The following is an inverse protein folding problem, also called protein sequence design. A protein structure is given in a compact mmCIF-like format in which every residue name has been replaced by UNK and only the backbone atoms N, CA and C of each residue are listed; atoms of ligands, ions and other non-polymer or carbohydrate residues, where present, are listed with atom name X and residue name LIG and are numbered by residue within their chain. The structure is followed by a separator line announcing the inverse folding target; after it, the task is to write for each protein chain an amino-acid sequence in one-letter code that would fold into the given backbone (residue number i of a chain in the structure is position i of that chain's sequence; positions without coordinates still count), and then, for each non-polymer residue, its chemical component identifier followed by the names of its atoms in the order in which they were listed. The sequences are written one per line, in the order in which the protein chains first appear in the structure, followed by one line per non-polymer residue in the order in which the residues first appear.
data_IF_446087015548
#
_entry.id   IF_446087015548
#
_cell.length_a   1.000
_cell.length_b   1.000
_cell.length_c   1.000
_cell.angle_alpha   90.00
_cell.angle_beta   90.00
_cell.angle_gamma   90.00
#
_symmetry.space_group_name_H-M   'P 1'
#
loop_
_entity.id
_entity.type
_entity.pdbx_description
1 polymer ?
#
# COMPACT_ATOMS: atom_id res chain seq x y z
N UNK A 1 21.71 -2.29 -26.77
CA UNK A 1 21.58 -3.38 -25.59
C UNK A 1 20.32 -3.66 -24.92
N UNK A 2 20.00 -4.84 -24.99
CA UNK A 2 18.92 -5.48 -24.50
C UNK A 2 19.29 -5.55 -23.26
N UNK A 3 18.06 -4.73 -22.12
CA UNK A 3 17.59 -4.37 -21.34
C UNK A 3 17.94 -5.62 -20.70
N UNK A 4 18.99 -6.27 -19.69
CA UNK A 4 19.12 -7.16 -19.06
C UNK A 4 17.80 -7.22 -18.06
N UNK A 5 17.75 -8.19 -17.37
CA UNK A 5 16.41 -8.34 -16.43
C UNK A 5 16.35 -7.08 -15.74
N UNK A 6 15.34 -6.91 -15.01
CA UNK A 6 15.24 -6.20 -13.87
C UNK A 6 15.12 -7.10 -12.41
N UNK A 7 14.64 -8.35 -12.56
CA UNK A 7 14.46 -9.29 -11.40
C UNK A 7 16.37 -9.23 -10.82
N UNK A 8 16.43 -8.83 -9.99
CA UNK A 8 17.60 -8.78 -8.58
C UNK A 8 17.94 -10.19 -8.85
N UNK A 9 16.70 -11.38 -8.33
CA UNK A 9 17.21 -12.77 -8.29
C UNK A 9 17.83 -13.07 -9.64
N UNK A 10 17.99 -12.87 -10.97
CA UNK A 10 18.56 -13.08 -11.87
C UNK A 10 19.63 -12.35 -11.87
N UNK A 11 20.56 -11.46 -11.15
CA UNK A 11 21.70 -11.70 -10.97
C UNK A 11 22.57 -12.46 -10.36
N UNK A 12 24.15 -12.30 -10.62
CA UNK A 12 24.87 -12.97 -10.06
C UNK A 12 24.94 -11.96 -8.94
N UNK A 13 25.49 -12.53 -7.53
CA UNK A 13 26.26 -11.73 -6.61
C UNK A 13 27.32 -10.55 -6.80
N UNK A 14 28.03 -10.46 -7.49
CA UNK A 14 29.03 -9.21 -8.00
C UNK A 14 28.91 -8.66 -8.96
N UNK A 15 26.79 -9.09 -9.37
CA UNK A 15 26.42 -8.25 -10.52
C UNK A 15 26.09 -7.30 -9.90
N UNK A 16 24.81 -7.80 -9.00
CA UNK A 16 24.33 -6.71 -7.73
C UNK A 16 25.00 -5.86 -6.95
N UNK A 17 26.45 -6.33 -6.04
CA UNK A 17 27.14 -5.29 -5.88
C UNK A 17 28.23 -4.40 -6.66
N UNK A 18 27.88 -4.89 -8.20
CA UNK A 18 28.00 -3.42 -9.23
C UNK A 18 27.07 -2.59 -9.80
N UNK A 19 26.02 -3.53 -9.44
CA UNK A 19 24.95 -3.16 -10.44
C UNK A 19 23.75 -1.80 -9.35
N UNK A 20 23.99 -2.03 -7.63
CA UNK A 20 23.02 -1.25 -7.17
C UNK A 20 24.24 -0.07 -6.22
N UNK A 21 23.44 1.04 -5.88
CA UNK A 21 23.84 2.28 -5.60
C UNK A 21 22.85 3.08 -4.51
N UNK A 22 23.09 4.39 -4.02
CA UNK A 22 22.73 5.12 -3.20
C UNK A 22 21.39 5.54 -3.86
N UNK A 23 21.35 5.51 -5.10
CA UNK A 23 20.09 6.18 -5.94
C UNK A 23 19.58 5.30 -6.25
N UNK A 24 19.33 3.75 -6.44
CA UNK A 24 19.25 2.65 -6.86
C UNK A 24 17.80 2.59 -5.93
N UNK A 25 16.18 2.06 -6.75
CA UNK A 25 15.09 1.89 -6.25
C UNK A 25 14.72 0.21 -5.91
N UNK A 26 14.82 -0.87 -4.85
CA UNK A 26 14.42 -1.75 -5.16
C UNK A 26 12.41 -1.65 -4.57
N UNK A 27 12.49 -2.68 -5.52
CA UNK A 27 11.01 -2.90 -5.56
C UNK A 27 10.45 -3.94 -4.93
N UNK A 28 9.76 -4.62 -3.33
CA UNK A 28 9.19 -5.42 -2.77
C UNK A 28 7.61 -5.95 -3.09
N UNK A 29 7.53 -6.61 -4.19
CA UNK A 29 5.89 -6.98 -4.37
C UNK A 29 5.35 -7.83 -3.41
N UNK A 30 4.33 -7.62 -2.49
CA UNK A 30 4.06 -7.91 -1.54
C UNK A 30 2.50 -8.16 -1.85
N UNK A 31 1.75 -9.41 -1.83
CA UNK A 31 0.75 -10.09 -2.22
C UNK A 31 0.07 -10.73 -1.06
N UNK A 32 -1.00 -11.46 -1.15
CA UNK A 32 -1.44 -11.83 -0.26
C UNK A 32 -1.94 -13.57 -0.90
N UNK A 33 -2.03 -14.75 0.16
CA UNK A 33 -2.92 -16.01 -0.62
C UNK A 33 -4.19 -16.15 0.28
N UNK A 34 -5.15 -15.44 -0.55
CA UNK A 34 -6.56 -15.21 0.37
C UNK A 34 -7.51 -15.54 -0.28
N UNK A 35 -9.04 -15.86 0.50
CA UNK A 35 -10.88 -15.92 0.12
C UNK A 35 -11.28 -14.86 -0.71
N UNK A 36 -11.29 -14.54 -1.90
CA UNK A 36 -11.78 -13.89 -2.66
C UNK A 36 -12.95 -13.89 -2.98
N UNK A 37 -14.24 -14.75 -2.52
CA UNK A 37 -15.29 -15.38 -3.19
C UNK A 37 -15.06 -16.28 -3.42
N UNK A 38 -16.20 -17.32 -4.17
CA UNK A 38 -16.09 -18.51 -4.85
C UNK A 38 -15.89 -18.04 -6.20
N UNK A 39 -15.39 -16.86 -6.97
CA UNK A 39 -15.06 -16.37 -8.42
C UNK A 39 -14.10 -16.27 -8.35
N UNK A 40 -13.19 -16.04 -7.66
CA UNK A 40 -11.86 -15.72 -7.65
C UNK A 40 -10.92 -16.50 -6.99
N UNK A 41 -9.12 -16.30 -7.74
CA UNK A 41 -8.63 -17.07 -7.51
C UNK A 41 -8.09 -16.94 -6.06
N UNK A 42 -7.33 -17.56 -4.92
CA UNK A 42 -7.12 -17.32 -3.91
C UNK A 42 -5.43 -16.41 -3.70
N UNK A 43 -5.24 -16.03 -5.23
CA UNK A 43 -4.07 -15.70 -5.62
C UNK A 43 -3.98 -14.27 -6.14
N UNK A 44 -5.37 -13.43 -5.80
CA UNK A 44 -5.78 -12.30 -6.96
C UNK A 44 -4.65 -11.32 -6.04
N UNK A 45 -4.25 -11.36 -4.36
CA UNK A 45 -3.52 -10.08 -4.13
C UNK A 45 -2.15 -10.39 -4.67
N UNK A 46 -1.57 -11.24 -4.85
CA UNK A 46 -0.01 -11.87 -5.21
C UNK A 46 -0.30 -11.52 -6.48
N UNK A 47 -1.16 -11.67 -7.48
CA UNK A 47 -1.15 -11.49 -8.99
C UNK A 47 -1.50 -9.91 -8.92
N UNK A 48 -1.79 -9.23 -8.57
CA UNK A 48 -1.89 -7.77 -8.54
C UNK A 48 -0.46 -7.17 -8.13
N UNK A 49 -0.12 -7.50 -7.27
CA UNK A 49 1.31 -6.63 -6.53
C UNK A 49 2.42 -7.50 -7.38
N UNK A 50 2.60 -8.68 -8.24
CA UNK A 50 3.65 -9.10 -8.86
C UNK A 50 3.45 -8.78 -10.48
N UNK A 51 2.07 -8.69 -11.15
CA UNK A 51 1.98 -7.83 -12.32
C UNK A 51 2.20 -6.41 -12.52
N UNK A 52 1.47 -5.66 -11.87
CA UNK A 52 1.52 -4.22 -11.60
C UNK A 52 2.97 -3.82 -11.22
N UNK A 53 3.83 -4.85 -10.11
CA UNK A 53 5.35 -4.68 -9.61
C UNK A 53 6.31 -4.69 -10.62
N UNK A 54 6.02 -5.88 -11.42
CA UNK A 54 7.20 -5.69 -12.50
C UNK A 54 6.34 -5.49 -13.67
N UNK A 55 5.96 -5.06 -14.21
CA UNK A 55 5.34 -3.82 -15.27
C UNK A 55 5.84 -2.45 -14.87
N UNK A 56 5.56 -1.97 -13.60
CA UNK A 56 6.39 -0.80 -13.26
C UNK A 56 7.68 -0.51 -13.54
N UNK A 57 8.14 -1.96 -13.37
CA UNK A 57 10.06 -2.11 -13.00
C UNK A 57 10.18 -1.52 -14.08
N UNK A 58 10.00 -3.02 -15.03
CA UNK A 58 10.43 -2.69 -16.73
C UNK A 58 10.48 -1.25 -17.08
N UNK A 59 8.91 -0.42 -16.92
CA UNK A 59 8.62 0.30 -17.60
C UNK A 59 9.64 1.76 -17.50
N UNK A 60 9.54 2.18 -15.79
CA UNK A 60 10.45 3.61 -14.80
C UNK A 60 11.98 2.72 -15.57
N UNK A 61 12.38 1.42 -15.76
CA UNK A 61 14.02 0.89 -16.31
C UNK A 61 13.81 1.48 -17.94
N UNK A 62 12.82 1.33 -18.37
CA UNK A 62 12.90 1.44 -20.04
C UNK A 62 13.32 3.23 -19.87
N UNK A 63 12.59 3.91 -19.23
CA UNK A 63 12.70 5.14 -18.77
C UNK A 63 13.29 6.01 -18.19
N UNK A 64 14.51 4.75 -17.73
CA UNK A 64 15.98 5.23 -17.47
C UNK A 64 16.14 5.35 -16.03
N UNK A 65 14.82 5.11 -15.00
CA UNK A 65 15.31 4.86 -13.52
C UNK A 65 16.23 3.45 -13.29
N UNK A 66 16.98 3.71 -11.94
CA UNK A 66 17.48 2.34 -11.73
C UNK A 66 16.66 2.01 -10.64
N UNK A 67 16.05 1.26 -11.24
CA UNK A 67 15.12 0.32 -10.20
C UNK A 67 15.01 -1.19 -10.51
N UNK A 68 15.22 -2.17 -9.35
CA UNK A 68 14.73 -3.60 -9.72
C UNK A 68 13.40 -4.31 -8.67
N UNK A 69 13.27 -5.22 -9.31
CA UNK A 69 12.25 -6.05 -8.27
C UNK A 69 12.63 -6.94 -7.57
N UNK A 70 12.19 -7.34 -6.43
CA UNK A 70 12.48 -8.67 -5.72
C UNK A 70 11.96 -9.64 -5.93
N UNK A 71 12.11 -11.20 -5.61
CA UNK A 71 10.51 -12.06 -5.99
C UNK A 71 9.54 -11.48 -5.22
N UNK A 72 8.42 -12.08 -5.35
CA UNK A 72 7.16 -11.37 -4.61
C UNK A 72 6.55 -11.94 -3.66
N UNK A 73 7.02 -11.60 -2.07
CA UNK A 73 6.40 -12.29 -1.36
C UNK A 73 5.06 -12.59 -1.19
N UNK A 74 4.17 -13.95 -1.22
CA UNK A 74 3.16 -14.45 -1.50
C UNK A 74 2.13 -14.78 -0.26
N UNK A 75 2.87 -15.12 0.93
CA UNK A 75 2.08 -15.22 2.07
C UNK A 75 2.65 -13.97 3.14
N UNK A 76 1.36 -13.19 3.51
CA UNK A 76 1.32 -12.38 4.05
C UNK A 76 0.22 -12.28 5.49
N UNK A 77 0.35 -11.15 5.91
CA UNK A 77 -0.65 -10.91 7.00
C UNK A 77 -1.67 -10.42 6.64
N UNK A 78 -2.89 -11.51 6.48
CA UNK A 78 -4.34 -11.80 6.04
C UNK A 78 -4.81 -12.83 6.86
N UNK A 79 -4.47 -12.42 7.86
CA UNK A 79 -5.70 -13.02 9.01
C UNK A 79 -7.08 -12.71 8.91
N UNK A 80 -7.49 -11.64 8.75
CA UNK A 80 -8.92 -11.37 8.61
C UNK A 80 -10.18 -12.01 7.61
N UNK A 81 -8.72 -13.22 7.08
CA UNK A 81 -9.78 -14.10 5.79
C UNK A 81 -9.33 -15.73 6.80
N UNK A 82 -8.93 -15.32 7.93
CA UNK A 82 -8.44 -16.78 8.70
C UNK A 82 -9.45 -18.20 9.13
N UNK A 83 -11.06 -17.80 8.58
CA UNK A 83 -12.06 -17.92 8.79
C UNK A 83 -12.20 -18.91 7.21
N UNK A 84 -11.88 -18.49 6.26
CA UNK A 84 -12.13 -19.02 4.80
C UNK A 84 -10.73 -19.98 4.50
N UNK A 85 -11.62 -21.24 4.04
CA UNK A 85 -10.66 -22.67 3.19
C UNK A 85 -9.95 -22.26 2.18
N UNK A 86 -8.89 -22.40 2.10
CA UNK A 86 -6.77 -21.89 1.88
C UNK A 86 -6.79 -20.19 2.01
N UNK A 87 -7.31 -19.45 2.97
CA UNK A 87 -6.00 -18.68 3.13
C UNK A 87 -4.86 -19.21 3.62
N UNK A 88 -3.62 -18.63 3.29
CA UNK A 88 -2.63 -19.07 3.90
C UNK A 88 -1.79 -17.71 4.73
N UNK A 89 -1.73 -17.52 5.82
CA UNK A 89 -1.39 -16.52 6.54
C UNK A 89 -0.09 -16.59 7.41
N UNK A 90 0.51 -15.27 7.98
CA UNK A 90 1.46 -14.61 8.56
C UNK A 90 1.18 -13.98 9.72
N UNK A 91 1.49 -14.43 11.42
CA UNK A 91 1.12 -13.58 12.31
C UNK A 91 1.98 -12.16 11.79
N UNK A 92 1.40 -11.43 12.60
CA UNK A 92 1.70 -9.69 12.44
C UNK A 92 3.37 -10.07 13.05
N UNK A 93 4.02 -10.44 14.13
CA UNK A 93 5.08 -9.90 14.01
C UNK A 93 5.78 -10.80 13.17
N UNK A 94 5.37 -11.76 12.46
CA UNK A 94 6.28 -12.51 11.44
C UNK A 94 6.69 -11.67 10.37
N UNK A 95 5.47 -11.49 9.65
CA UNK A 95 5.40 -10.21 8.63
C UNK A 95 5.93 -9.10 8.76
N UNK A 96 6.09 -8.69 9.80
CA UNK A 96 6.77 -7.24 10.54
C UNK A 96 8.27 -7.65 10.34
N UNK A 97 8.55 -8.78 11.24
CA UNK A 97 10.28 -8.67 11.08
C UNK A 97 10.58 -9.31 9.54
N UNK A 98 9.98 -9.79 9.18
CA UNK A 98 10.19 -10.31 7.34
C UNK A 98 10.77 -9.32 6.72
N UNK A 99 9.45 -7.94 6.95
CA UNK A 99 9.42 -6.34 6.25
C UNK A 99 10.44 -5.89 6.64
N UNK A 100 11.10 -5.75 7.66
CA UNK A 100 12.31 -5.19 8.63
C UNK A 100 13.24 -6.13 8.12
N UNK A 101 13.69 -7.60 8.12
CA UNK A 101 14.68 -8.33 7.90
C UNK A 101 14.80 -8.23 6.36
N UNK A 102 13.91 -8.33 4.91
CA UNK A 102 14.11 -7.53 3.74
C UNK A 102 14.87 -6.12 3.57
N UNK A 103 14.09 -5.30 4.80
CA UNK A 103 15.06 -3.80 4.05
C UNK A 103 16.03 -3.78 5.03
N UNK A 104 16.53 -4.70 6.05
CA UNK A 104 18.32 -5.12 6.16
C UNK A 104 18.87 -5.68 5.27
N UNK A 105 18.55 -6.50 4.48
CA UNK A 105 19.17 -7.36 3.63
C UNK A 105 19.47 -6.14 1.95
N UNK A 106 18.28 -5.21 2.04
CA UNK A 106 18.50 -4.02 0.61
C UNK A 106 19.24 -3.44 1.43
N UNK A 107 19.28 -2.63 2.82
CA UNK A 107 19.97 -1.72 2.57
C UNK A 107 22.15 -2.51 2.91
N UNK A 108 21.93 -3.33 2.66
CA UNK A 108 23.45 -4.25 2.75
C UNK A 108 24.30 -4.02 1.33
N UNK A 109 23.01 -4.69 0.61
CA UNK A 109 23.37 -4.21 -0.85
C UNK A 109 23.68 -3.02 -1.45
N UNK A 110 23.33 -1.67 -0.67
CA UNK A 110 23.74 -0.35 -0.96
C UNK A 110 22.62 0.44 -1.86
N UNK A 111 21.39 -0.14 -1.98
CA UNK A 111 20.73 0.54 -2.49
C UNK A 111 19.83 1.58 -1.51
N UNK A 112 19.62 2.84 -2.14
CA UNK A 112 19.08 4.22 -0.67
C UNK A 112 17.31 3.91 -0.71
N UNK A 113 17.18 3.19 -1.69
CA UNK A 113 15.15 3.22 -1.53
C UNK A 113 14.85 1.39 -1.53
N UNK A 114 13.62 1.20 -0.71
CA UNK A 114 12.90 0.29 -0.90
C UNK A 114 11.34 0.69 -0.73
N UNK A 115 10.45 -0.29 -1.98
CA UNK A 115 9.35 0.15 -2.08
C UNK A 115 8.44 -1.06 -1.77
N UNK A 116 7.46 -1.18 -1.06
CA UNK A 116 6.62 -2.04 -0.76
C UNK A 116 5.39 -1.79 -1.58
N UNK A 117 5.51 -2.26 -3.10
CA UNK A 117 4.38 -2.37 -4.12
C UNK A 117 2.96 -3.48 -3.44
N UNK A 118 2.02 -2.91 -2.55
CA UNK A 118 1.26 -4.08 -2.45
C UNK A 118 0.02 -4.26 -2.94
N UNK A 119 -0.13 -5.21 -2.93
CA UNK A 119 -1.83 -5.66 -3.48
C UNK A 119 -2.99 -6.26 -2.79
N UNK A 120 -2.21 -5.99 -1.18
CA UNK A 120 -3.26 -6.96 0.20
C UNK A 120 -4.05 -5.66 0.93
N UNK A 121 -4.86 -5.88 1.13
CA UNK A 121 -5.24 -4.88 2.09
C UNK A 121 -4.69 -4.70 3.23
N UNK A 122 -4.67 -6.21 4.19
CA UNK A 122 -4.48 -6.01 5.80
C UNK A 122 -2.90 -6.06 5.81
N UNK A 123 -1.63 -5.89 4.75
CA UNK A 123 -0.69 -5.56 5.08
C UNK A 123 -0.82 -3.96 4.85
N UNK A 124 -1.34 -3.06 4.88
CA UNK A 124 -1.18 -1.68 5.31
C UNK A 124 -0.91 -1.02 5.96
N UNK A 125 -1.23 -1.54 7.24
CA UNK A 125 -1.49 -0.82 8.39
C UNK A 125 0.16 -1.46 9.18
N UNK A 126 0.37 -2.23 8.79
CA UNK A 126 1.79 -3.39 9.20
C UNK A 126 3.12 -2.54 8.88
N UNK A 127 3.07 -2.92 7.39
CA UNK A 127 3.94 -2.18 6.57
C UNK A 127 4.07 -0.78 6.46
N UNK A 128 3.44 -0.14 6.96
CA UNK A 128 3.62 1.31 7.27
C UNK A 128 4.28 1.70 8.91
N UNK A 129 3.80 0.79 9.44
CA UNK A 129 4.65 0.89 10.44
C UNK A 129 6.28 0.14 10.39
N UNK A 130 6.15 -0.73 9.88
CA UNK A 130 7.64 -1.73 8.89
C UNK A 130 8.61 -0.12 8.04
N UNK A 131 7.71 0.46 7.57
CA UNK A 131 8.55 1.50 7.18
C UNK A 131 9.44 2.35 7.70
N UNK A 132 8.90 3.13 8.74
CA UNK A 132 9.52 3.42 9.43
C UNK A 132 10.78 3.14 10.34
N UNK A 133 10.24 1.26 10.55
CA UNK A 133 11.50 1.13 11.69
C UNK A 133 12.70 0.72 10.31
N UNK A 134 12.62 0.43 9.52
CA UNK A 134 13.39 0.17 8.42
C UNK A 134 14.50 1.53 8.51
N UNK A 135 13.25 2.45 8.36
CA UNK A 135 13.96 3.96 7.78
C UNK A 135 15.14 4.21 9.24
N UNK A 136 14.82 4.30 10.56
CA UNK A 136 15.11 4.31 11.57
C UNK A 136 16.00 3.46 11.66
N UNK A 137 16.47 2.40 11.06
CA UNK A 137 17.59 0.99 11.85
C UNK A 137 18.40 1.02 10.40
N UNK A 138 18.24 1.44 8.76
CA UNK A 138 18.96 1.52 8.10
C UNK A 138 18.98 2.42 7.45
N UNK A 139 18.45 3.23 7.57
CA UNK A 139 18.48 4.51 6.73
C UNK A 139 18.01 4.83 5.28
N UNK A 140 17.27 3.91 4.75
CA UNK A 140 16.66 3.67 3.63
C UNK A 140 15.50 4.80 3.50
N UNK A 141 15.33 5.69 2.14
CA UNK A 141 13.61 5.56 1.57
C UNK A 141 12.58 4.86 1.29
N UNK A 142 11.76 4.91 2.57
CA UNK A 142 11.22 3.36 2.13
C UNK A 142 9.20 4.22 1.97
N UNK A 143 8.59 3.32 1.34
CA UNK A 143 7.54 3.53 0.66
C UNK A 143 6.18 2.50 0.40
N UNK A 144 5.26 2.57 0.95
CA UNK A 144 4.47 2.12 0.64
C UNK A 144 3.23 2.36 -1.21
N UNK A 145 3.42 1.62 -1.63
CA UNK A 145 2.27 2.00 -3.19
C UNK A 145 1.67 0.88 -3.31
N UNK A 146 0.45 1.21 -3.46
CA UNK A 146 -0.22 -0.06 -4.04
C UNK A 146 -0.51 -0.25 -5.17
N UNK A 147 -0.98 -1.51 -5.69
CA UNK A 147 -0.73 -1.95 -7.05
C UNK A 147 -2.36 -2.28 -7.66
N UNK A 148 -3.62 -1.29 -7.31
CA UNK A 148 -4.88 -1.24 -7.42
C UNK A 148 -4.63 0.64 -7.55
N UNK A 149 -4.99 0.85 -8.76
CA UNK A 149 -5.98 2.54 -8.81
C UNK A 149 -7.57 2.40 -8.28
N UNK A 150 -7.48 3.65 -8.00
CA UNK A 150 -9.11 4.15 -7.55
C UNK A 150 -10.09 4.78 -9.21
N UNK A 151 -10.50 3.48 -9.54
CA UNK A 151 -10.73 4.00 -10.94
C UNK A 151 -12.56 3.73 -10.93
N UNK A 152 -13.41 4.75 -11.50
CA UNK A 152 -14.69 4.95 -11.01
C UNK A 152 -15.09 3.40 -11.91
N UNK A 153 -16.11 2.75 -11.49
CA UNK A 153 -16.62 1.46 -11.65
C UNK A 153 -17.29 1.60 -13.55
N UNK A 154 -16.89 0.34 -14.15
CA UNK A 154 -18.12 0.75 -15.65
C UNK A 154 -19.63 1.09 -15.71
N UNK A 155 -20.30 1.52 -15.23
CA UNK A 155 -21.48 2.23 -14.83
C UNK A 155 -21.80 3.72 -14.18
N UNK A 156 -20.86 3.99 -13.69
CA UNK A 156 -21.07 5.18 -12.92
C UNK A 156 -21.26 4.88 -11.35
N UNK A 157 -21.48 5.82 -10.79
CA UNK A 157 -21.17 6.46 -9.19
C UNK A 157 -22.05 5.38 -8.67
N UNK A 158 -23.54 4.88 -8.90
CA UNK A 158 -24.37 3.73 -8.32
C UNK A 158 -23.71 2.58 -8.27
N UNK A 159 -22.15 2.27 -9.38
CA UNK A 159 -21.33 0.60 -8.70
C UNK A 159 -20.54 1.12 -8.28
N UNK A 160 -19.82 1.74 -7.82
CA UNK A 160 -18.55 2.55 -6.67
C UNK A 160 -18.83 1.64 -5.69
N UNK A 161 -19.88 0.64 -5.30
CA UNK A 161 -20.06 -0.22 -4.49
C UNK A 161 -20.65 0.49 -2.94
N UNK A 162 -20.63 2.03 -2.89
CA UNK A 162 -20.94 3.31 -2.19
C UNK A 162 -19.37 2.90 -1.36
N UNK A 163 -18.50 3.00 -2.00
CA UNK A 163 -17.25 3.02 -1.41
C UNK A 163 -16.83 2.05 -0.50
N UNK A 164 -17.84 1.14 -0.08
CA UNK A 164 -17.50 -0.19 0.20
C UNK A 164 -17.07 -0.93 0.20
N UNK A 165 -16.71 -1.44 -1.37
CA UNK A 165 -16.22 -2.62 -2.29
C UNK A 165 -14.83 -2.66 -2.30
N UNK A 166 -14.41 -3.41 -0.99
CA UNK A 166 -13.14 -3.17 -0.72
C UNK A 166 -12.30 -4.71 -0.94
N UNK A 167 -13.08 -5.63 -1.21
CA UNK A 167 -12.43 -7.46 -1.33
C UNK A 167 -13.49 -7.99 -2.30
N UNK A 168 -12.84 -8.87 -2.61
CA UNK A 168 -13.55 -9.84 -4.16
C UNK A 168 -14.49 -9.09 -4.91
N UNK A 169 -14.68 -7.53 -5.10
CA UNK A 169 -15.61 -6.52 -5.55
C UNK A 169 -15.65 -6.57 -6.94
N UNK A 170 -16.20 -5.45 -8.16
CA UNK A 170 -15.76 -5.08 -9.39
C UNK A 170 -14.52 -5.48 -9.99
N UNK A 171 -13.71 -4.04 -9.03
CA UNK A 171 -12.29 -3.83 -8.89
C UNK A 171 -11.36 -4.32 -9.67
N UNK A 172 -11.17 -5.69 -8.44
CA UNK A 172 -10.49 -7.12 -8.74
C UNK A 172 -10.86 -8.11 -8.90
N UNK A 173 -11.89 -8.43 -9.22
CA UNK A 173 -12.76 -9.43 -10.33
C UNK A 173 -12.66 -9.22 -12.04
N UNK A 174 -12.67 -7.37 -11.70
CA UNK A 174 -12.31 -7.16 -13.23
C UNK A 174 -11.00 -7.12 -13.32
N UNK A 175 -9.93 -6.79 -12.50
CA UNK A 175 -8.25 -7.16 -13.27
C UNK A 175 -8.01 -8.55 -13.29
N UNK A 176 -8.57 -9.70 -12.29
CA UNK A 176 -8.40 -10.58 -12.50
C UNK A 176 -8.57 -11.34 -14.26
N UNK A 177 -9.85 -10.94 -14.59
CA UNK A 177 -10.49 -10.85 -16.14
C UNK A 177 -9.38 -10.72 -16.89
N UNK A 178 -9.22 -9.58 -16.37
CA UNK A 178 -8.28 -8.98 -17.56
C UNK A 178 -6.87 -10.14 -17.68
N UNK A 179 -6.18 -10.22 -16.30
CA UNK A 179 -4.65 -10.51 -16.50
C UNK A 179 -4.61 -12.44 -16.66
N UNK A 180 -5.46 -13.13 -15.95
CA UNK A 180 -5.90 -14.63 -16.04
C UNK A 180 -7.12 -15.25 -16.13
N UNK A 181 -8.42 -14.75 -17.12
CA UNK A 181 -9.36 -14.91 -17.03
C UNK A 181 -9.40 -16.78 -16.94
N UNK A 182 -8.62 -17.04 -17.34
CA UNK A 182 -9.38 -18.45 -16.79
C UNK A 182 -9.33 -19.10 -15.68
N UNK A 183 -9.07 -18.06 -14.28
CA UNK A 183 -8.50 -18.47 -13.25
C UNK A 183 -10.36 -17.51 -12.59
N UNK A 184 -11.02 -17.12 -13.57
CA UNK A 184 -12.20 -16.59 -12.77
C UNK A 184 -13.70 -17.27 -13.44
N UNK A 185 -14.40 -17.68 -12.57
CA UNK A 185 -15.69 -17.79 -12.62
C UNK A 185 -16.78 -17.27 -12.30
N UNK A 186 -16.86 -16.32 -13.35
CA UNK A 186 -18.00 -14.99 -13.58
C UNK A 186 -19.57 -16.02 -12.93
N UNK A 187 -20.22 -17.18 -13.15
CA UNK A 187 -21.06 -17.49 -12.87
C UNK A 187 -21.26 -17.76 -11.34
N UNK A 188 -20.38 -17.56 -10.63
CA UNK A 188 -20.26 -17.46 -9.32
C UNK A 188 -20.08 -15.96 -8.45
N UNK A 189 -20.14 -15.00 -9.30
CA UNK A 189 -19.87 -13.82 -9.29
C UNK A 189 -21.55 -13.15 -8.78
N UNK A 190 -21.26 -12.53 -7.31
CA UNK A 190 -22.60 -12.17 -6.90
C UNK A 190 -22.23 -10.67 -6.02
N UNK A 191 -23.39 -10.06 -6.17
CA UNK A 191 -23.43 -8.79 -4.88
C UNK A 191 -22.94 -9.03 -3.76
N UNK A 192 -22.16 -8.84 -2.80
CA UNK A 192 -21.86 -8.40 -1.05
C UNK A 192 -21.29 -8.07 -0.71
N UNK A 193 -22.67 -6.51 -1.18
CA UNK A 193 -22.15 -4.79 -0.27
C UNK A 193 -23.02 -4.72 0.81
N UNK A 194 -22.04 -4.63 1.79
CA UNK A 194 -23.02 -4.33 3.74
C UNK A 194 -23.30 -3.09 3.49
N UNK A 195 -24.68 -2.93 2.83
CA UNK A 195 -25.33 -1.51 2.50
C UNK A 195 -25.74 -0.78 4.38
N UNK A 196 -25.93 -1.83 5.08
CA UNK A 196 -26.01 -1.33 6.36
C UNK A 196 -25.08 -0.19 6.93
N UNK A 197 -23.67 -0.63 5.95
CA UNK A 197 -22.59 0.81 6.63
C UNK A 197 -23.02 1.45 5.97
N UNK A 198 -23.80 2.08 5.25
CA UNK A 198 -23.74 3.48 4.57
C UNK A 198 -24.90 4.35 5.69
N UNK A 199 -25.42 3.64 6.63
CA UNK A 199 -26.02 4.36 7.37
C UNK A 199 -24.78 5.47 8.79
N UNK A 200 -23.72 4.81 8.46
CA UNK A 200 -22.60 5.48 9.22
C UNK A 200 -21.97 6.69 8.39
N UNK A 201 -21.74 7.65 8.90
CA UNK A 201 -21.60 8.64 8.07
C UNK A 201 -19.92 9.24 8.09
N UNK A 202 -19.53 8.74 9.12
CA UNK A 202 -17.95 8.83 9.80
C UNK A 202 -16.95 7.58 9.71
N UNK A 203 -17.37 6.41 9.66
CA UNK A 203 -17.22 4.80 9.91
C UNK A 203 -17.41 4.35 8.46
N UNK A 204 -15.82 4.11 7.91
CA UNK A 204 -15.82 3.52 6.90
C UNK A 204 -14.33 2.66 6.70
N UNK A 205 -14.24 1.47 6.00
CA UNK A 205 -13.39 0.88 5.30
C UNK A 205 -12.13 2.03 5.52
N UNK A 206 -12.03 2.26 4.33
CA UNK A 206 -11.38 3.41 3.89
C UNK A 206 -11.51 4.99 3.51
N UNK A 207 -10.97 6.40 3.87
CA UNK A 207 -10.65 7.35 3.29
C UNK A 207 -11.92 8.38 4.50
N UNK A 208 -12.02 7.50 5.87
CA UNK A 208 -13.11 8.15 6.80
C UNK A 208 -12.62 8.36 7.71
N UNK A 209 -13.05 9.58 8.39
CA UNK A 209 -12.36 10.05 9.60
C UNK A 209 -12.22 8.74 11.02
N UNK A 210 -12.71 7.85 10.71
CA UNK A 210 -12.61 7.09 12.07
C UNK A 210 -12.76 5.30 10.76
N UNK A 211 -11.33 4.86 11.70
CA UNK A 211 -11.71 3.11 10.96
C UNK A 211 -12.13 2.52 12.19
N UNK A 212 -12.14 0.77 11.78
CA UNK A 212 -12.81 -0.05 12.88
C UNK A 212 -12.18 -1.31 12.55
N UNK A 213 -11.62 -1.88 13.53
CA UNK A 213 -11.26 -4.08 12.99
C UNK A 213 -12.33 -4.58 12.61
N UNK A 214 -12.40 -5.04 11.43
CA UNK A 214 -13.27 -6.04 10.55
C UNK A 214 -12.89 -7.17 10.06
N UNK A 215 -12.96 -8.80 10.16
CA UNK A 215 -13.10 -9.38 9.73
C UNK A 215 -14.05 -9.69 8.63
N UNK A 216 -13.82 -10.73 7.44
CA UNK A 216 -14.03 -10.75 6.14
C UNK A 216 -15.49 -11.59 6.25
N UNK A 217 -15.92 -12.22 7.69
CA UNK A 217 -17.13 -12.81 7.50
C UNK A 217 -18.15 -11.75 8.62
N UNK A 218 -17.49 -10.86 8.77
CA UNK A 218 -18.51 -9.74 9.59
C UNK A 218 -19.35 -9.86 8.11
N UNK A 219 -19.21 -9.39 7.37
CA UNK A 219 -20.61 -8.92 6.11
C UNK A 219 -21.09 -10.34 5.26
N UNK A 220 -20.67 -11.51 5.63
CA UNK A 220 -21.28 -12.75 5.01
C UNK A 220 -20.76 -13.82 5.06
N UNK A 221 -20.68 -14.95 4.76
CA UNK A 221 -19.82 -15.96 4.46
C UNK A 221 -18.83 -16.33 3.11
N UNK A 222 -19.63 -15.57 2.03
CA UNK A 222 -19.03 -15.87 0.75
C UNK A 222 -17.39 -14.61 0.73
N UNK A 223 -16.70 -14.25 1.64
CA UNK A 223 -15.83 -13.04 2.28
C UNK A 223 -15.64 -11.86 1.11
N UNK A 224 -16.51 -12.06 0.14
CA UNK A 224 -16.89 -10.32 -0.75
C UNK A 224 -17.02 -9.78 0.26
N UNK A 225 -16.71 -8.23 0.24
CA UNK A 225 -17.11 -7.26 0.28
C UNK A 225 -17.01 -6.03 -0.94
N UNK A 226 -18.03 -5.99 -1.69
CA UNK A 226 -18.59 -5.71 -3.19
C UNK A 226 -19.24 -6.42 -3.92
N UNK A 227 -19.16 -6.09 -4.91
CA UNK A 227 -20.42 -6.38 -6.05
C UNK A 227 -19.59 -6.96 -7.68
N UNK A 228 -19.25 -7.84 -7.44
CA UNK A 228 -18.44 -9.08 -8.17
C UNK A 228 -19.47 -9.06 -9.93
N UNK A 229 -20.45 -8.76 -9.74
CA UNK A 229 -21.32 -9.26 -11.01
C UNK A 229 -21.47 -8.56 -12.48
N UNK A 230 -20.66 -7.27 -11.73
CA UNK A 230 -20.83 -6.13 -12.63
C UNK A 230 -19.31 -6.24 -13.31
N UNK A 231 -18.28 -6.92 -13.02
CA UNK A 231 -16.99 -6.95 -13.25
C UNK A 231 -16.64 -7.17 -15.15
N UNK A 232 -15.80 -6.70 -15.42
CA UNK A 232 -15.68 -7.36 -17.18
C UNK A 232 -14.42 -7.03 -17.32
N UNK A 233 -13.51 -7.41 -18.35
CA UNK A 233 -12.43 -7.49 -18.66
C UNK A 233 -12.02 -5.83 -19.15
N UNK A 234 -12.76 -5.42 -20.07
CA UNK A 234 -12.61 -4.22 -20.40
C UNK A 234 -11.92 -3.04 -19.24
N UNK A 235 -13.22 -3.42 -17.95
CA UNK A 235 -12.78 -2.44 -16.88
C UNK A 235 -11.47 -3.03 -16.25
N UNK A 236 -10.89 -3.97 -16.77
CA UNK A 236 -9.99 -4.91 -16.00
C UNK A 236 -8.80 -3.63 -16.51
N UNK A 237 -8.94 -3.62 -18.09
CA UNK A 237 -7.62 -2.93 -18.86
C UNK A 237 -7.66 -1.54 -18.38
N UNK A 238 -9.01 -1.47 -18.26
CA UNK A 238 -8.92 0.56 -17.65
C UNK A 238 -8.38 0.26 -16.15
N UNK A 239 -8.69 -0.42 -15.25
CA UNK A 239 -7.97 -0.22 -13.87
C UNK A 239 -5.74 -0.43 -14.38
N UNK A 240 -6.02 -1.90 -14.85
CA UNK A 240 -4.35 -1.82 -15.52
C UNK A 240 -3.79 -0.46 -16.21
N UNK A 241 -4.28 -0.09 -17.19
CA UNK A 241 -3.32 1.27 -17.92
C UNK A 241 -3.41 2.40 -16.57
N UNK A 242 -4.14 2.59 -15.78
CA UNK A 242 -4.14 3.34 -15.07
C UNK A 242 -3.34 3.12 -13.83
N UNK A 243 -3.47 2.08 -12.58
CA UNK A 243 -2.68 1.51 -11.76
C UNK A 243 -1.24 1.48 -12.09
N UNK A 244 -0.85 0.85 -13.59
CA UNK A 244 0.75 1.08 -13.83
C UNK A 244 1.04 2.44 -14.67
N UNK A 245 0.45 3.46 -14.72
CA UNK A 245 0.71 5.01 -14.72
C UNK A 245 0.83 5.42 -13.87
N UNK A 246 0.13 5.38 -12.91
CA UNK A 246 0.32 5.83 -10.90
C UNK A 246 1.85 5.13 -10.34
N UNK A 247 1.53 3.84 -10.60
CA UNK A 247 3.02 2.99 -10.11
C UNK A 247 4.26 3.74 -10.92
N UNK A 248 4.20 3.86 -11.87
CA UNK A 248 5.60 4.37 -13.08
C UNK A 248 5.91 6.05 -12.50
N UNK A 249 4.54 6.72 -12.04
CA UNK A 249 4.77 8.11 -12.05
C UNK A 249 5.65 8.24 -10.77
N UNK A 250 5.00 7.37 -9.45
CA UNK A 250 5.32 6.99 -8.40
C UNK A 250 6.42 6.77 -8.65
N UNK A 251 6.94 5.80 -8.92
CA UNK A 251 8.45 5.63 -8.85
C UNK A 251 9.83 6.74 -9.36
N UNK A 252 9.35 7.40 -10.48
CA UNK A 252 9.50 8.96 -10.74
C UNK A 252 9.76 9.87 -9.85
N UNK A 253 8.44 10.02 -8.76
CA UNK A 253 8.55 10.77 -7.78
C UNK A 253 9.27 10.41 -6.02
N UNK A 254 9.79 9.06 -6.12
CA UNK A 254 10.30 8.35 -5.49
C UNK A 254 11.35 8.79 -5.20
N UNK A 255 11.71 8.31 -6.50
CA UNK A 255 13.74 8.55 -7.43
C UNK A 255 14.11 10.02 -6.85
N UNK A 256 13.50 11.35 -6.73
CA UNK A 256 13.45 12.68 -6.35
C UNK A 256 13.40 13.06 -4.98
N UNK A 257 12.94 12.36 -4.57
CA UNK A 257 12.10 12.56 -2.82
C UNK A 257 13.25 12.55 -2.17
N UNK A 258 13.25 13.47 -1.62
CA UNK A 258 14.14 14.04 -0.13
C UNK A 258 13.35 14.61 0.88
N UNK A 259 13.16 14.37 1.97
CA UNK A 259 12.49 14.87 3.06
C UNK A 259 12.95 15.79 3.48
N UNK A 260 14.09 16.09 3.71
CA UNK A 260 15.05 17.70 4.05
C UNK A 260 15.25 18.79 3.15
N UNK A 261 14.99 18.62 1.92
CA UNK A 261 14.51 19.46 1.11
C UNK A 261 13.39 20.58 0.99
N UNK A 262 13.39 21.44 1.55
CA UNK A 262 12.79 22.78 2.06
C UNK A 262 12.61 23.19 0.27
N UNK A 263 11.40 23.12 -0.21
CA UNK A 263 10.86 23.97 -1.26
C UNK A 263 11.17 24.99 -1.41
N UNK A 264 12.13 25.72 -2.89
CA UNK A 264 11.96 27.09 -2.27
C UNK A 264 10.60 27.53 -2.43
N UNK A 265 10.68 28.80 -1.08
CA UNK A 265 9.31 29.45 -1.28
C UNK A 265 8.99 29.53 -2.66
N UNK A 266 7.77 30.03 -3.31
CA UNK A 266 6.84 30.25 -4.60
C UNK A 266 7.36 31.99 -4.21
N UNK A 267 8.30 32.58 -4.97
CA UNK A 267 8.23 34.01 -4.81
C UNK A 267 7.65 34.76 -4.60
N UNK A 268 7.29 35.39 -3.22
CA UNK A 268 6.99 36.41 -2.54
C UNK A 268 6.76 37.36 -3.94
N UNK A 269 5.70 37.36 -4.71
CA UNK A 269 5.09 38.43 -5.71
C UNK A 269 4.86 39.65 -4.75
N UNK A 270 5.62 40.95 -4.93
CA UNK A 270 5.85 42.01 -4.72
C UNK A 270 4.30 42.43 -4.97
N UNK A 271 3.52 42.36 -3.81
CA UNK A 271 2.08 43.21 -3.82
C UNK A 271 2.56 44.72 -2.96
N UNK A 272 2.77 45.44 -4.54
CA UNK A 272 2.45 46.96 -3.71
C UNK A 272 0.83 47.57 -3.64
N UNK A 273 0.54 47.97 -2.74
CA UNK A 273 -0.25 48.95 -2.32
C UNK A 273 -1.44 48.83 -2.06
N UNK A 274 -2.09 49.26 -1.24
CA UNK A 274 -3.48 48.78 -0.37
C UNK A 274 -3.93 49.61 1.04
N UNK A 275 -3.78 50.74 0.80
CA UNK A 275 -4.48 50.69 2.23
C UNK A 275 -5.35 50.78 2.49
N UNK A 276 -6.00 50.39 3.85
CA UNK A 276 -7.88 49.88 4.48
C UNK A 276 -7.77 49.55 5.39
N UNK A 277 -8.04 50.56 6.16
CA UNK A 277 -8.98 50.29 7.56
C UNK A 277 -9.88 49.84 8.18
N UNK A 278 -10.02 49.33 9.48
CA UNK A 278 -10.72 48.33 10.00
C UNK A 278 -10.95 47.47 10.97
N UNK A 279 -11.16 47.75 12.40
CA UNK A 279 -10.80 47.80 13.65
C UNK A 279 -11.12 46.53 13.90
N UNK A 280 -10.71 45.78 15.37
CA UNK A 280 -11.37 44.94 15.72
C UNK A 280 -10.62 45.09 17.36
N UNK A 281 -11.98 45.23 17.98
CA UNK A 281 -11.64 45.61 19.98
C UNK A 281 -10.70 43.85 20.63
N UNK A 282 -10.23 44.51 21.31
CA UNK A 282 -9.11 43.40 22.55
C UNK A 282 -10.37 43.55 23.71
N UNK A 283 -10.39 42.35 24.21
CA UNK A 283 -10.77 42.31 25.80
C UNK A 283 -10.34 40.56 25.53
N UNK A 284 -8.98 40.00 26.88
CA UNK A 284 -8.55 40.63 27.92
C UNK A 284 -9.03 39.80 28.88
N UNK A 285 -8.01 38.99 29.50
CA UNK A 285 -8.07 38.29 30.78
C UNK A 285 -7.71 37.01 30.71
N UNK A 286 -6.54 35.96 31.00
CA UNK A 286 -6.27 36.11 32.37
C UNK A 286 -6.89 35.64 33.67
N UNK A 287 -6.79 34.60 34.46
CA UNK A 287 -5.43 33.46 34.80
C UNK A 287 -6.64 32.71 35.62
N UNK A 288 -6.02 31.35 36.19
CA UNK A 288 -4.22 30.95 36.38
C UNK A 288 -4.52 29.73 37.32
N UNK A 289 -3.19 28.77 37.30
CA UNK A 289 -2.84 28.21 38.45
C UNK A 289 -3.59 27.20 39.25
N UNK A 290 -2.63 26.25 39.10
CA UNK A 290 -2.70 25.35 40.41
C UNK A 290 -1.92 23.80 40.27
N UNK A 291 -0.68 23.07 40.90
CA UNK A 291 -0.45 22.09 41.44
C UNK A 291 0.37 20.99 41.16
N UNK A 292 1.19 21.11 41.26
CA UNK A 292 2.82 20.31 41.08
C UNK A 292 2.37 19.08 41.51
N UNK A 293 4.29 18.47 41.63
CA UNK A 293 4.65 16.87 42.53
C UNK A 293 3.78 15.58 41.72
N UNK A 294 5.19 14.60 41.27
CA UNK A 294 6.14 14.40 41.75
C UNK A 294 6.37 12.69 41.79
N UNK A 295 7.60 12.41 41.11
CA UNK A 295 8.48 11.31 41.00
C UNK A 295 7.96 9.83 41.12
N UNK A 296 8.81 9.25 40.63
CA UNK A 296 8.93 7.31 40.60
C UNK A 296 9.28 6.43 39.39
N UNK A 297 10.88 6.32 39.61
CA UNK A 297 11.65 5.55 38.58
C UNK A 297 11.69 4.46 39.13
N UNK A 298 11.72 3.28 38.27
CA UNK A 298 12.91 1.99 38.31
C UNK A 298 12.15 1.19 36.71
N UNK A 299 13.83 0.31 36.45
CA UNK A 299 14.21 -0.37 36.33
C UNK A 299 13.70 -1.59 35.29
N UNK A 300 14.55 -2.00 34.60
CA UNK A 300 14.70 -2.65 33.16
C UNK A 300 15.19 -3.76 34.06
N UNK A 301 14.68 -5.32 33.25
CA UNK A 301 15.28 -6.45 33.52
C UNK A 301 15.55 -6.42 32.25
N UNK A 302 16.76 -7.16 31.33
CA UNK A 302 17.22 -8.06 30.52
C UNK A 302 16.63 -9.25 31.08
N UNK A 303 16.72 -10.16 29.65
CA UNK A 303 17.10 -11.94 29.34
C UNK A 303 16.65 -12.38 28.91
N UNK A 304 16.96 -13.42 27.83
CA UNK A 304 17.80 -14.09 27.27
C UNK A 304 17.82 -14.72 25.98
N UNK A 305 18.79 -14.45 25.19
CA UNK A 305 18.66 -15.09 23.87
C UNK A 305 18.99 -16.78 23.92
N UNK A 306 18.23 -17.28 23.21
CA UNK A 306 18.48 -19.00 23.41
C UNK A 306 18.14 -19.41 21.70
N UNK A 307 19.95 -19.65 21.38
CA UNK A 307 19.92 -20.77 20.60
C UNK A 307 19.94 -20.49 19.15
#
# INVERSE_FOLDING_TARGET
MTAGSRLLAELSGPAVAAGLGPDSIVVQPTGAVEHHGPHLPLVTDFLLADRIGGAAVERAAAEGLDVWQLPTIAFTKSDEHSWAPGTVWLDESTMFDTAVQVGRAVALMGAGSLVFANGHGGNVALLQVALREIRKRYGLKTFLMPTLARVPGPSGEDADERGLGIHGGAAETSMILHLRPDLVDMSLAERWVPDHLTEFERIRFNGGPVSFGWLSNDFGTPGVVGDASRATAAYGQTLWDVSLDEAVASLHEIARFDPAVARPAAGAGAVAGGAGAGGAAGVGGAAGVGGAAGVGGAAVPAVVAVS
#
